data_IF_879833563892
#
_entry.id   IF_879833563892
#
_cell.length_a   1.000
_cell.length_b   1.000
_cell.length_c   1.000
_cell.angle_alpha   90.00
_cell.angle_beta   90.00
_cell.angle_gamma   90.00
#
_symmetry.space_group_name_H-M   'P 1'
#
loop_
_entity.id
_entity.type
_entity.pdbx_description
1 polymer ?
#
# COMPACT_ATOMS: atom_id res chain seq x y z
N UNK A 1 -7.08 -22.68 -21.48
CA UNK A 1 -6.58 -21.76 -19.92
C UNK A 1 -4.91 -21.45 -20.00
N UNK A 2 -4.14 -22.90 -20.60
CA UNK A 2 -2.96 -22.23 -20.08
C UNK A 2 -2.43 -20.88 -20.90
N UNK A 3 -3.14 -20.95 -22.11
CA UNK A 3 -2.29 -20.11 -23.29
C UNK A 3 -2.89 -18.13 -22.82
N UNK A 4 -3.68 -17.92 -22.00
CA UNK A 4 -4.42 -17.17 -20.91
C UNK A 4 -3.69 -16.62 -20.24
N UNK A 5 -3.18 -17.49 -19.45
CA UNK A 5 -1.75 -17.17 -18.34
C UNK A 5 -0.76 -16.84 -18.50
N UNK A 6 -0.22 -17.54 -19.33
CA UNK A 6 0.71 -17.19 -19.92
C UNK A 6 0.93 -16.05 -20.77
N UNK A 7 0.48 -15.68 -21.45
CA UNK A 7 0.27 -14.02 -22.32
C UNK A 7 0.09 -13.28 -21.01
N UNK A 8 -0.89 -13.32 -19.59
CA UNK A 8 -0.96 -12.25 -18.77
C UNK A 8 0.31 -12.38 -17.92
N UNK A 9 1.33 -13.47 -17.52
CA UNK A 9 2.32 -13.16 -16.88
C UNK A 9 3.37 -12.69 -17.99
N UNK A 10 3.65 -12.59 -19.09
CA UNK A 10 4.29 -11.93 -20.15
C UNK A 10 4.04 -10.31 -20.14
N UNK A 11 2.84 -10.31 -20.17
CA UNK A 11 2.24 -8.64 -20.11
C UNK A 11 2.71 -8.06 -18.68
N UNK A 12 2.51 -9.16 -17.51
CA UNK A 12 3.35 -8.80 -16.43
C UNK A 12 4.46 -8.18 -16.04
N UNK A 13 5.23 -9.36 -16.91
CA UNK A 13 6.72 -9.44 -16.94
C UNK A 13 6.78 -8.10 -17.56
N UNK A 14 7.07 -7.76 -18.85
CA UNK A 14 7.01 -6.60 -19.55
C UNK A 14 6.88 -5.29 -19.29
N UNK A 15 5.53 -5.37 -18.08
CA UNK A 15 5.53 -3.76 -17.47
C UNK A 15 6.77 -3.98 -15.96
N UNK A 16 7.29 -5.10 -15.95
CA UNK A 16 8.34 -4.98 -14.85
C UNK A 16 8.00 -5.56 -13.43
N UNK A 17 6.58 -5.83 -13.17
CA UNK A 17 5.63 -6.30 -11.99
C UNK A 17 6.44 -7.58 -11.62
N UNK A 18 6.67 -8.88 -12.51
CA UNK A 18 7.19 -9.85 -12.49
C UNK A 18 8.12 -9.91 -12.54
N UNK A 19 9.07 -10.91 -12.02
CA UNK A 19 10.13 -11.74 -13.04
C UNK A 19 9.86 -13.27 -12.89
N UNK A 20 11.09 -13.44 -13.64
CA UNK A 20 11.45 -15.50 -13.70
C UNK A 20 12.58 -15.69 -12.46
N UNK A 21 11.94 -16.18 -11.58
CA UNK A 21 12.46 -16.38 -10.52
C UNK A 21 13.66 -17.57 -11.07
N UNK A 22 14.61 -18.11 -9.60
CA UNK A 22 15.10 -19.51 -10.16
C UNK A 22 14.18 -20.67 -10.43
N UNK A 23 14.77 -21.52 -11.39
CA UNK A 23 14.07 -23.24 -11.42
C UNK A 23 14.64 -23.81 -10.66
N UNK A 24 13.22 -24.54 -9.72
CA UNK A 24 13.24 -25.32 -8.83
C UNK A 24 13.30 -26.78 -9.17
N UNK A 25 14.18 -26.90 -9.24
CA UNK A 25 14.91 -28.75 -9.90
C UNK A 25 14.20 -29.72 -8.97
N UNK A 26 12.42 -30.05 -9.57
CA UNK A 26 11.76 -31.00 -8.76
C UNK A 26 11.89 -32.38 -9.81
N UNK A 27 13.01 -33.25 -9.66
CA UNK A 27 12.43 -34.62 -9.92
C UNK A 27 12.52 -34.52 -11.91
N UNK A 28 12.10 -35.89 -12.62
CA UNK A 28 12.20 -36.08 -14.44
C UNK A 28 11.42 -35.18 -14.58
N UNK A 29 11.88 -33.82 -15.34
CA UNK A 29 11.07 -32.79 -16.69
C UNK A 29 11.77 -31.87 -16.61
N UNK A 30 11.67 -30.67 -17.08
CA UNK A 30 11.82 -29.15 -16.95
C UNK A 30 11.37 -28.97 -16.18
N UNK A 31 12.41 -28.58 -14.92
CA UNK A 31 12.12 -27.34 -14.26
C UNK A 31 11.24 -26.09 -14.90
N UNK A 32 10.08 -26.08 -14.38
CA UNK A 32 9.11 -24.72 -14.78
C UNK A 32 9.82 -23.83 -13.99
N UNK A 33 10.21 -22.27 -14.52
CA UNK A 33 10.69 -21.34 -13.55
C UNK A 33 9.45 -20.77 -12.77
N UNK A 34 9.96 -20.35 -11.64
CA UNK A 34 9.63 -19.97 -10.53
C UNK A 34 9.14 -18.10 -11.02
N UNK A 35 7.55 -17.81 -10.81
CA UNK A 35 6.96 -16.84 -10.84
C UNK A 35 6.93 -15.98 -9.52
N UNK A 36 8.12 -14.49 -9.91
CA UNK A 36 8.03 -13.54 -9.20
C UNK A 36 7.70 -12.89 -8.49
N UNK A 37 7.40 -11.99 -7.36
CA UNK A 37 7.06 -10.24 -7.77
C UNK A 37 8.25 -9.52 -8.11
N UNK A 38 8.61 -8.59 -8.62
CA UNK A 38 9.11 -7.56 -8.28
C UNK A 38 9.32 -6.71 -7.25
N UNK A 39 8.84 -6.85 -6.18
CA UNK A 39 8.45 -5.97 -4.95
C UNK A 39 8.69 -3.89 -4.97
N UNK A 40 10.47 -4.23 -5.37
CA UNK A 40 10.37 -2.66 -5.14
C UNK A 40 9.86 -1.89 -6.65
N UNK A 41 8.95 -2.82 -7.98
CA UNK A 41 8.45 -2.23 -9.08
C UNK A 41 7.89 -0.73 -8.55
N UNK A 42 6.93 -0.88 -7.73
CA UNK A 42 6.03 0.27 -7.22
C UNK A 42 4.99 -0.28 -5.69
N UNK A 43 4.73 0.98 -5.48
CA UNK A 43 4.78 1.06 -3.86
C UNK A 43 3.21 1.44 -3.27
N UNK A 44 2.84 1.64 -1.95
CA UNK A 44 1.44 1.60 -1.67
C UNK A 44 1.29 2.32 -0.61
N UNK A 45 0.59 3.28 -0.21
CA UNK A 45 0.76 4.14 0.88
C UNK A 45 -0.75 3.27 1.81
N UNK A 46 -0.44 3.10 3.22
CA UNK A 46 -1.17 2.82 3.96
C UNK A 46 -1.84 3.80 5.39
N UNK A 47 -2.93 4.14 5.11
CA UNK A 47 -3.01 5.40 6.07
C UNK A 47 -4.42 4.63 7.32
N UNK A 48 -4.25 4.71 8.48
CA UNK A 48 -5.15 4.37 9.77
C UNK A 48 -5.39 5.41 10.37
N UNK A 49 -6.76 5.41 10.56
CA UNK A 49 -7.18 6.66 11.50
C UNK A 49 -7.87 6.04 12.71
N UNK A 50 -7.16 6.41 14.03
CA UNK A 50 -7.84 5.78 14.83
C UNK A 50 -8.24 7.21 16.26
N UNK A 51 -8.94 6.58 17.76
CA UNK A 51 -9.14 7.34 18.09
C UNK A 51 -8.38 8.52 19.15
N UNK A 52 -6.68 7.89 18.95
CA UNK A 52 -5.50 8.29 19.64
C UNK A 52 -4.74 8.28 19.31
N UNK A 53 -4.30 8.23 17.66
CA UNK A 53 -3.52 8.00 16.76
C UNK A 53 -3.93 8.28 15.41
N UNK A 54 -2.91 8.46 14.51
CA UNK A 54 -2.84 8.17 13.17
C UNK A 54 -1.72 7.37 12.82
N UNK A 55 -1.73 6.14 11.92
CA UNK A 55 -0.85 5.58 11.25
C UNK A 55 -0.79 5.52 9.72
N UNK A 56 0.62 5.92 9.42
CA UNK A 56 1.12 5.90 8.11
C UNK A 56 2.32 4.64 7.55
N UNK A 57 1.89 4.19 6.39
CA UNK A 57 3.05 3.12 6.00
C UNK A 57 3.29 3.20 4.85
N UNK A 58 4.33 3.07 4.20
CA UNK A 58 4.66 2.84 2.85
C UNK A 58 5.07 1.39 2.95
N UNK A 59 4.66 0.22 2.02
CA UNK A 59 4.78 -0.72 1.45
C UNK A 59 5.18 -1.52 0.04
N UNK A 60 5.70 -2.34 -0.59
CA UNK A 60 6.20 -2.41 -1.56
C UNK A 60 5.13 -3.66 -2.21
N UNK A 61 5.41 -3.63 -3.46
CA UNK A 61 4.29 -4.51 -4.27
C UNK A 61 3.56 -5.90 -3.54
N UNK A 62 5.05 -6.31 -2.69
CA UNK A 62 5.10 -7.68 -2.25
C UNK A 62 4.09 -7.64 -0.66
N UNK A 63 3.88 -6.25 -0.61
CA UNK A 63 3.24 -5.87 1.00
C UNK A 63 4.02 -6.11 1.76
N UNK A 64 5.51 -5.93 1.62
CA UNK A 64 6.46 -5.60 2.84
C UNK A 64 6.43 -4.47 3.52
N UNK A 65 6.34 -3.73 4.58
CA UNK A 65 6.61 -2.70 5.20
C UNK A 65 7.81 -1.89 4.74
N UNK A 66 8.50 -0.93 4.08
CA UNK A 66 9.51 -0.22 4.52
C UNK A 66 9.34 0.78 5.18
N UNK A 67 8.61 1.05 5.97
CA UNK A 67 8.61 2.33 6.98
C UNK A 67 7.44 2.35 7.35
N UNK A 68 6.87 2.59 9.05
CA UNK A 68 5.63 3.01 9.34
C UNK A 68 6.08 4.30 10.33
N UNK A 69 5.17 5.13 10.30
CA UNK A 69 5.03 6.52 11.50
C UNK A 69 3.59 6.38 12.31
N UNK A 70 3.84 6.20 13.60
CA UNK A 70 2.61 6.61 13.97
C UNK A 70 2.62 8.20 14.70
N UNK A 71 1.46 9.09 14.37
CA UNK A 71 1.04 10.27 14.88
C UNK A 71 0.39 10.00 16.13
N UNK A 72 1.05 10.19 17.23
CA UNK A 72 -0.13 9.98 18.21
C UNK A 72 -0.48 11.47 19.00
N UNK A 73 -1.77 11.41 19.60
CA UNK A 73 -2.56 12.22 19.41
C UNK A 73 -2.77 13.33 18.29
N UNK A 74 -3.11 12.82 17.01
CA UNK A 74 -3.32 13.55 15.55
C UNK A 74 -4.60 14.91 16.35
N UNK A 75 -3.89 15.89 15.47
CA UNK A 75 -4.79 16.86 15.50
C UNK A 75 -6.39 16.96 15.25
N UNK A 76 -7.06 17.48 16.56
CA UNK A 76 -8.20 17.67 16.66
C UNK A 76 -9.18 17.68 15.36
N UNK A 77 -9.14 18.43 14.69
CA UNK A 77 -9.18 18.93 13.03
C UNK A 77 -8.55 17.69 12.10
N UNK A 78 -10.10 17.34 10.98
CA UNK A 78 -9.50 16.50 10.01
C UNK A 78 -8.24 17.14 9.28
N UNK A 79 -8.47 18.65 8.87
CA UNK A 79 -7.51 19.44 7.93
C UNK A 79 -6.02 19.16 8.72
N UNK A 80 -5.83 18.92 9.50
CA UNK A 80 -4.67 19.69 10.28
C UNK A 80 -3.99 18.03 10.20
N UNK A 81 -4.79 17.03 10.56
CA UNK A 81 -4.28 15.99 10.34
C UNK A 81 -4.07 15.00 8.97
N UNK A 82 -4.73 15.58 7.82
CA UNK A 82 -4.26 15.24 6.47
C UNK A 82 -3.17 16.56 6.24
N UNK A 83 -2.79 17.32 6.74
CA UNK A 83 -1.73 18.17 6.39
C UNK A 83 -0.35 17.44 6.91
N UNK A 84 -0.78 16.85 8.37
CA UNK A 84 0.20 16.21 8.46
C UNK A 84 0.89 14.58 7.79
N UNK A 85 -0.40 13.97 8.23
CA UNK A 85 -0.34 12.72 7.04
C UNK A 85 0.67 13.02 5.69
N UNK A 86 -0.02 14.22 4.67
CA UNK A 86 0.84 14.70 3.45
C UNK A 86 2.06 15.19 3.70
N UNK A 87 2.62 15.63 4.59
CA UNK A 87 3.99 16.08 5.16
C UNK A 87 4.43 14.59 5.81
N UNK A 88 4.15 14.19 6.08
CA UNK A 88 4.83 12.60 6.74
C UNK A 88 4.98 11.95 5.26
N UNK A 89 3.84 11.62 5.06
CA UNK A 89 4.38 10.29 3.11
C UNK A 89 5.26 11.64 2.75
N UNK A 90 5.38 12.47 2.38
CA UNK A 90 6.52 13.05 1.59
C UNK A 90 7.78 12.84 2.03
N UNK A 91 8.11 13.14 3.32
CA UNK A 91 9.82 12.93 4.04
C UNK A 91 10.02 11.40 3.88
N UNK A 92 8.23 10.46 4.12
CA UNK A 92 9.13 8.63 3.72
C UNK A 92 9.34 8.45 2.72
N UNK A 93 8.26 9.02 1.93
CA UNK A 93 8.87 9.04 -0.04
C UNK A 93 10.86 8.98 -0.06
N UNK A 94 10.84 10.40 0.45
CA UNK A 94 12.17 10.99 0.36
C UNK A 94 12.74 9.61 1.02
N UNK A 95 13.10 9.62 2.02
CA UNK A 95 14.01 8.79 3.14
C UNK A 95 14.32 7.57 2.47
N UNK A 96 13.30 6.76 1.76
CA UNK A 96 13.32 5.67 1.11
C UNK A 96 13.61 5.68 -0.22
N UNK A 97 13.86 7.21 -0.85
CA UNK A 97 14.11 7.24 -2.19
C UNK A 97 13.47 6.95 -3.21
N UNK A 98 12.26 6.97 -3.34
CA UNK A 98 10.78 6.13 -3.60
C UNK A 98 10.45 7.81 -4.63
N UNK A 99 10.42 7.46 -5.66
CA UNK A 99 9.79 8.22 -6.58
C UNK A 99 8.56 8.50 -6.36
N UNK A 100 7.44 9.34 -6.88
CA UNK A 100 5.94 9.68 -6.27
C UNK A 100 5.02 8.75 -7.65
N UNK A 101 5.35 8.61 -8.79
CA UNK A 101 5.09 8.38 -9.79
C UNK A 101 5.23 6.67 -9.65
N UNK A 102 6.15 6.49 -8.34
CA UNK A 102 6.01 4.88 -8.42
C UNK A 102 4.67 4.28 -7.44
N UNK A 103 4.48 5.40 -6.77
CA UNK A 103 3.05 4.99 -5.80
C UNK A 103 1.85 4.78 -6.71
N UNK A 104 1.41 3.55 -6.74
CA UNK A 104 0.22 3.26 -7.44
C UNK A 104 -1.36 3.35 -7.02
N UNK A 105 -1.38 3.42 -5.10
CA UNK A 105 -2.54 3.51 -4.69
C UNK A 105 -2.21 3.82 -3.08
N UNK A 106 -2.98 4.83 -2.41
CA UNK A 106 -3.35 4.40 -0.72
C UNK A 106 -4.59 4.07 -0.74
N UNK A 107 -4.33 3.19 0.31
CA UNK A 107 -5.53 2.40 1.40
C UNK A 107 -5.51 3.40 2.73
N UNK A 108 -7.03 3.35 2.98
CA UNK A 108 -7.30 4.77 3.86
C UNK A 108 -8.07 3.51 5.02
N UNK A 109 -7.42 3.41 5.99
CA UNK A 109 -8.95 3.20 6.89
C UNK A 109 -9.15 3.86 8.10
N UNK A 110 -10.56 3.93 8.71
CA UNK A 110 -10.86 4.70 9.92
C UNK A 110 -11.49 3.72 10.93
N UNK A 111 -11.48 4.22 12.21
CA UNK A 111 -12.29 3.77 13.33
C UNK A 111 -13.68 4.32 13.28
N UNK A 112 -14.71 3.64 12.63
CA UNK A 112 -16.19 4.01 12.56
C UNK A 112 -16.95 2.54 11.79
N UNK A 113 -18.07 3.48 10.94
CA UNK A 113 -19.08 2.61 10.33
C UNK A 113 -18.86 3.20 9.21
N UNK A 114 -18.68 2.69 7.77
CA UNK A 114 -18.88 3.24 6.60
C UNK A 114 -20.72 3.04 6.25
N UNK A 115 -21.28 4.80 5.55
CA UNK A 115 -22.68 4.52 5.25
C UNK A 115 -22.88 4.42 3.98
N UNK A 116 -23.55 4.52 3.39
CA UNK A 116 -23.67 4.15 1.89
C UNK A 116 -23.12 5.13 0.80
N UNK A 117 -22.90 6.58 1.11
CA UNK A 117 -22.49 7.93 0.66
C UNK A 117 -20.74 7.66 0.88
N UNK A 118 -20.26 6.60 1.27
CA UNK A 118 -19.07 6.87 2.18
C UNK A 118 -18.84 7.50 2.73
N UNK A 119 -19.69 8.10 3.23
CA UNK A 119 -19.73 8.49 4.69
C UNK A 119 -19.64 8.10 5.78
N UNK A 120 -18.61 8.52 7.15
CA UNK A 120 -18.31 7.56 8.20
C UNK A 120 -19.25 7.99 9.48
N UNK A 121 -19.80 7.33 10.25
CA UNK A 121 -20.14 7.62 11.50
C UNK A 121 -18.83 6.93 12.32
N UNK A 122 -18.19 7.84 13.31
CA UNK A 122 -16.91 7.89 13.98
C UNK A 122 -17.21 8.68 15.11
N UNK A 123 -16.65 7.42 16.43
CA UNK A 123 -16.91 8.02 17.73
C UNK A 123 -16.55 9.17 18.00
N UNK A 124 -16.73 9.87 19.37
CA UNK A 124 -16.65 11.63 19.47
C UNK A 124 -15.37 11.95 19.66
N UNK A 125 -14.18 11.02 19.47
CA UNK A 125 -12.84 11.49 19.02
C UNK A 125 -12.33 12.09 18.09
N UNK A 126 -13.47 11.39 16.97
CA UNK A 126 -12.87 11.71 15.48
C UNK A 126 -14.75 12.19 14.75
N UNK A 127 -15.52 12.75 15.83
CA UNK A 127 -16.41 13.52 15.26
C UNK A 127 -16.18 14.64 14.04
N UNK A 128 -15.05 15.17 13.97
CA UNK A 128 -14.60 15.90 12.40
C UNK A 128 -14.41 14.96 11.64
N UNK A 129 -14.61 13.50 11.43
CA UNK A 129 -14.05 12.85 10.55
C UNK A 129 -15.93 12.27 9.98
N UNK A 130 -16.92 12.36 11.20
CA UNK A 130 -18.15 12.38 10.78
C UNK A 130 -18.90 13.56 10.03
N UNK A 131 -19.54 13.57 9.53
CA UNK A 131 -20.30 14.35 8.75
C UNK A 131 -21.39 15.14 9.89
#
# INVERSE_FOLDING_TARGET
>A
AQQSVHRLIEELISRGLLRSGERVKNGRGQPSPRIELVNEAVYAIGVSINTDSAVVCVADLGCNVLEQVTLRTPPLSRNSTLDSLAKTIERMLQRNGIETDRVIGMGFAIAGFFLENRQINAPEPLRDWSL
#
